data_IF_004387124123
#
_entry.id   IF_004387124123
#
_cell.length_a   1.000
_cell.length_b   1.000
_cell.length_c   1.000
_cell.angle_alpha   90.00
_cell.angle_beta   90.00
_cell.angle_gamma   90.00
#
_symmetry.space_group_name_H-M   'P 1'
#
loop_
_entity.id
_entity.type
_entity.pdbx_description
1 polymer ?
#
# COMPACT_ATOMS: atom_id res chain seq x y z
N UNK A 1 70.52 -12.55 -63.18
CA UNK A 1 69.70 -12.18 -62.88
C UNK A 1 68.95 -11.83 -61.76
N UNK A 2 69.41 -10.38 -61.08
CA UNK A 2 69.16 -9.57 -59.99
C UNK A 2 67.47 -9.60 -59.85
N UNK A 3 66.25 -9.99 -59.67
CA UNK A 3 64.85 -9.75 -59.29
C UNK A 3 64.84 -8.45 -57.89
N UNK A 4 64.79 -6.96 -58.59
CA UNK A 4 65.02 -6.18 -57.35
C UNK A 4 63.49 -6.16 -56.45
N UNK A 5 62.96 -6.78 -55.69
CA UNK A 5 61.56 -6.62 -54.60
C UNK A 5 61.61 -4.79 -54.49
N UNK A 6 60.98 -4.12 -54.98
CA UNK A 6 60.08 -3.15 -54.42
C UNK A 6 59.81 -3.00 -53.04
N UNK A 7 59.62 -2.72 -51.96
CA UNK A 7 58.79 -2.57 -50.72
C UNK A 7 57.94 -1.56 -50.85
N UNK A 8 56.82 -2.17 -50.06
CA UNK A 8 55.35 -1.09 -50.95
C UNK A 8 55.46 -0.59 -49.10
N UNK A 9 55.66 1.32 -49.24
CA UNK A 9 55.60 1.83 -48.02
C UNK A 9 54.17 2.26 -47.76
N UNK A 10 53.75 1.59 -46.06
CA UNK A 10 52.80 1.58 -45.80
C UNK A 10 52.58 3.24 -44.96
N UNK A 11 51.70 4.06 -45.52
CA UNK A 11 51.02 4.65 -44.56
C UNK A 11 50.50 4.96 -43.21
N UNK A 12 50.96 5.41 -41.99
CA UNK A 12 50.74 5.00 -40.72
C UNK A 12 49.16 5.30 -40.64
N UNK A 13 48.61 4.70 -39.33
CA UNK A 13 47.45 4.99 -39.31
C UNK A 13 47.31 6.55 -38.63
N UNK A 14 46.58 7.18 -38.96
CA UNK A 14 45.77 8.58 -38.08
C UNK A 14 45.52 8.85 -37.08
N UNK A 15 46.34 9.39 -35.28
CA UNK A 15 45.90 9.14 -34.57
C UNK A 15 44.67 9.79 -34.55
N UNK A 16 43.40 9.22 -34.14
CA UNK A 16 42.90 10.05 -33.15
C UNK A 16 42.68 10.43 -32.04
N UNK A 17 43.07 11.90 -31.62
CA UNK A 17 43.10 12.77 -30.49
C UNK A 17 41.40 12.50 -29.75
N UNK A 18 41.82 11.77 -28.56
CA UNK A 18 41.08 11.24 -27.39
C UNK A 18 40.77 12.79 -26.76
N UNK A 19 39.72 13.25 -27.26
CA UNK A 19 39.01 14.36 -26.29
C UNK A 19 38.88 14.10 -25.02
N UNK A 20 39.52 14.29 -24.03
CA UNK A 20 39.44 13.81 -22.25
C UNK A 20 38.14 15.08 -21.89
N UNK A 21 37.51 14.83 -21.27
CA UNK A 21 36.64 15.03 -20.04
C UNK A 21 37.20 16.68 -19.37
N UNK A 22 36.52 18.17 -19.82
CA UNK A 22 37.02 18.86 -18.45
C UNK A 22 36.91 18.83 -17.21
N UNK A 23 37.61 19.16 -16.50
CA UNK A 23 37.08 19.31 -15.28
C UNK A 23 35.97 19.85 -15.00
N UNK A 24 35.75 21.23 -15.94
CA UNK A 24 34.95 22.40 -15.30
C UNK A 24 33.63 21.98 -16.07
N UNK A 25 33.88 20.73 -17.39
CA UNK A 25 32.51 19.94 -17.50
C UNK A 25 31.89 19.17 -16.46
N UNK A 26 32.84 18.64 -15.95
CA UNK A 26 32.30 17.02 -14.18
C UNK A 26 31.67 17.92 -13.43
N UNK A 27 32.14 19.51 -13.51
CA UNK A 27 31.86 20.29 -11.98
C UNK A 27 30.26 21.07 -12.47
N UNK A 28 30.06 21.54 -13.58
CA UNK A 28 29.01 21.87 -13.95
C UNK A 28 28.18 20.75 -14.24
N UNK A 29 27.85 19.49 -14.53
CA UNK A 29 27.25 18.63 -14.22
C UNK A 29 27.00 18.30 -12.71
N UNK A 30 27.44 18.06 -11.76
CA UNK A 30 27.47 17.91 -10.87
C UNK A 30 26.71 18.66 -9.98
N UNK A 31 26.97 20.40 -10.27
CA UNK A 31 26.09 21.44 -9.70
C UNK A 31 24.61 21.50 -9.70
N UNK A 32 24.65 20.82 -11.34
CA UNK A 32 23.29 21.03 -11.79
C UNK A 32 22.35 19.99 -11.18
N UNK A 33 23.31 18.58 -11.28
CA UNK A 33 22.39 17.76 -10.57
C UNK A 33 21.88 17.67 -9.18
N UNK A 34 22.91 18.54 -8.50
CA UNK A 34 22.51 18.99 -6.60
C UNK A 34 21.53 19.74 -6.79
N UNK A 35 20.96 20.82 -7.57
CA UNK A 35 20.26 21.87 -7.51
C UNK A 35 18.99 20.61 -8.11
N UNK A 36 18.92 20.10 -9.41
CA UNK A 36 17.72 19.30 -9.37
C UNK A 36 17.56 18.26 -8.35
N UNK A 37 18.48 17.37 -7.39
CA UNK A 37 17.61 16.39 -6.53
C UNK A 37 17.50 17.58 -5.39
N UNK A 38 18.03 18.64 -5.19
CA UNK A 38 17.41 19.50 -3.99
C UNK A 38 15.84 19.78 -3.95
N UNK A 39 15.57 19.86 -5.40
CA UNK A 39 14.03 20.53 -5.59
C UNK A 39 12.98 19.38 -5.85
N UNK A 40 13.37 18.36 -6.34
CA UNK A 40 12.30 17.18 -6.89
C UNK A 40 12.69 16.11 -5.76
N UNK A 41 13.40 15.79 -4.51
CA UNK A 41 13.30 14.98 -3.40
C UNK A 41 12.26 15.66 -2.70
N UNK A 42 11.98 16.91 -1.71
CA UNK A 42 11.02 17.19 -1.02
C UNK A 42 9.49 16.92 -1.70
N UNK A 43 9.35 17.69 -3.25
CA UNK A 43 8.04 17.60 -3.92
C UNK A 43 8.07 15.95 -3.69
N UNK A 44 8.95 15.25 -3.92
CA UNK A 44 8.31 13.72 -4.41
C UNK A 44 7.76 12.74 -2.92
N UNK A 45 8.15 13.45 -1.64
CA UNK A 45 7.83 12.90 -0.57
C UNK A 45 6.63 13.07 -0.06
N UNK A 46 6.44 14.63 -0.27
CA UNK A 46 4.57 15.31 0.24
C UNK A 46 3.78 14.61 -0.95
N UNK A 47 4.04 14.08 -1.99
CA UNK A 47 2.80 13.86 -3.10
C UNK A 47 2.55 12.25 -2.81
N UNK A 48 4.11 11.76 -1.94
CA UNK A 48 3.87 9.80 -1.65
C UNK A 48 2.53 10.00 -0.30
N UNK A 49 3.17 10.78 0.31
CA UNK A 49 2.12 10.75 2.08
C UNK A 49 0.46 11.24 1.75
N UNK A 50 0.40 12.17 0.37
CA UNK A 50 -0.54 12.91 -0.12
C UNK A 50 -1.66 11.79 -0.22
N UNK A 51 -0.97 10.77 -1.61
CA UNK A 51 -1.22 9.73 -2.26
C UNK A 51 -2.13 8.66 -0.81
N UNK A 52 -1.04 8.37 -0.04
CA UNK A 52 -1.18 7.55 1.52
C UNK A 52 -2.53 7.49 2.05
N UNK A 53 -2.56 9.02 2.54
CA UNK A 53 -3.84 9.32 2.92
C UNK A 53 -5.49 9.79 1.74
N UNK A 54 -5.06 9.87 1.04
CA UNK A 54 -6.44 9.34 -0.16
C UNK A 54 -6.51 8.38 0.08
N UNK A 55 -5.71 7.21 -0.51
CA UNK A 55 -5.56 5.90 -0.21
C UNK A 55 -6.23 5.56 1.02
N UNK A 56 -6.23 5.73 2.24
CA UNK A 56 -6.77 5.41 3.51
C UNK A 56 -7.59 5.86 3.94
N UNK A 57 -8.58 6.89 3.46
CA UNK A 57 -9.97 7.78 3.55
C UNK A 57 -10.41 6.80 2.80
N UNK A 58 -10.37 6.43 1.55
CA UNK A 58 -11.15 5.97 0.27
C UNK A 58 -11.32 4.63 0.99
N UNK A 59 -9.94 3.51 1.65
CA UNK A 59 -10.50 2.42 1.76
C UNK A 59 -10.93 2.06 3.33
N UNK A 60 -11.11 3.31 3.93
CA UNK A 60 -12.00 3.46 5.29
C UNK A 60 -13.53 3.87 4.93
N UNK A 61 -13.64 4.89 3.73
CA UNK A 61 -14.75 5.06 3.16
C UNK A 61 -15.48 3.47 2.76
N UNK A 62 -14.59 2.93 2.08
CA UNK A 62 -15.19 1.32 1.17
C UNK A 62 -15.67 0.35 2.61
N UNK A 63 -14.71 0.21 3.82
CA UNK A 63 -14.86 -1.15 4.63
C UNK A 63 -16.03 -0.30 5.14
N UNK A 64 -16.18 1.01 5.68
CA UNK A 64 -17.40 1.55 6.67
C UNK A 64 -19.05 1.18 5.54
N UNK A 65 -18.85 1.29 4.52
CA UNK A 65 -19.97 1.39 3.40
C UNK A 65 -20.55 -0.45 3.42
N UNK A 66 -19.51 -1.42 3.27
CA UNK A 66 -19.04 -2.82 2.95
C UNK A 66 -20.02 -3.61 4.92
N UNK A 67 -19.47 -2.89 5.63
CA UNK A 67 -19.80 -2.92 6.91
C UNK A 67 -20.87 -2.73 6.98
N UNK A 68 -21.86 -1.27 6.58
CA UNK A 68 -23.03 -1.29 6.98
C UNK A 68 -23.86 -1.73 5.76
N UNK A 69 -23.66 -2.08 4.74
CA UNK A 69 -24.14 -3.22 4.00
C UNK A 69 -24.62 -4.93 4.45
N UNK A 70 -23.19 -5.08 4.91
CA UNK A 70 -23.61 -6.37 5.33
C UNK A 70 -24.86 -6.57 6.45
N UNK A 71 -24.50 -5.34 7.59
CA UNK A 71 -25.24 -4.85 8.60
C UNK A 71 -26.84 -5.16 8.48
N UNK A 72 -27.17 -4.46 7.20
CA UNK A 72 -28.66 -4.47 6.49
C UNK A 72 -28.90 -5.87 6.00
N UNK A 73 -28.17 -6.56 5.55
CA UNK A 73 -28.58 -7.88 5.09
C UNK A 73 -28.83 -9.23 6.26
N UNK A 74 -28.03 -8.70 7.02
CA UNK A 74 -27.94 -9.85 8.41
C UNK A 74 -28.77 -9.17 9.91
N UNK A 75 -29.96 -9.26 9.73
CA UNK A 75 -30.45 -8.33 10.58
C UNK A 75 -30.39 -7.37 11.47
N UNK A 76 -29.39 -6.65 11.38
CA UNK A 76 -28.64 -5.28 12.30
C UNK A 76 -27.23 -6.20 12.65
N UNK A 77 -26.47 -6.91 12.67
CA UNK A 77 -25.26 -7.80 12.66
C UNK A 77 -24.54 -7.58 12.07
N UNK A 78 -23.00 -7.26 12.80
CA UNK A 78 -21.70 -6.66 12.43
C UNK A 78 -21.42 -8.11 11.97
N UNK A 79 -20.50 -7.96 11.16
CA UNK A 79 -18.91 -9.00 10.56
C UNK A 79 -18.41 -9.16 11.88
N UNK A 80 -18.17 -10.38 12.39
CA UNK A 80 -18.16 -10.89 13.58
C UNK A 80 -18.11 -11.10 14.76
N UNK A 81 -19.69 -10.71 14.54
CA UNK A 81 -20.86 -10.47 15.68
C UNK A 81 -20.96 -11.75 16.64
N UNK A 82 -20.69 -11.18 18.07
CA UNK A 82 -20.43 -12.52 19.08
C UNK A 82 -19.31 -13.47 19.01
N UNK A 83 -18.06 -12.62 18.17
CA UNK A 83 -16.71 -13.99 18.08
C UNK A 83 -15.70 -12.73 18.64
N UNK A 84 -14.71 -13.34 18.40
CA UNK A 84 -13.24 -12.38 19.46
C UNK A 84 -12.43 -13.22 18.44
N UNK A 85 -12.76 -14.18 17.24
CA UNK A 85 -12.24 -14.59 15.87
C UNK A 85 -11.82 -13.39 15.18
N UNK A 86 -10.67 -12.88 15.02
CA UNK A 86 -10.77 -11.91 13.81
C UNK A 86 -10.69 -12.51 12.24
N UNK A 87 -10.30 -13.85 11.81
CA UNK A 87 -10.67 -14.50 11.01
C UNK A 87 -11.85 -14.33 10.43
N UNK A 88 -13.49 -14.33 11.12
CA UNK A 88 -14.51 -14.38 10.99
C UNK A 88 -15.35 -12.75 10.31
N UNK A 89 -14.59 -12.09 10.91
CA UNK A 89 -14.66 -10.33 10.34
C UNK A 89 -14.30 -10.57 8.72
N UNK A 90 -12.99 -10.90 8.63
CA UNK A 90 -12.04 -11.30 6.92
C UNK A 90 -13.17 -11.99 6.45
N UNK A 91 -13.66 -13.45 6.58
CA UNK A 91 -14.66 -14.34 5.78
C UNK A 91 -15.68 -13.73 5.56
N UNK A 92 -16.58 -13.21 6.33
CA UNK A 92 -17.95 -12.33 5.98
C UNK A 92 -17.93 -11.31 5.33
N UNK A 93 -16.81 -10.14 5.09
CA UNK A 93 -16.70 -9.26 3.85
C UNK A 93 -16.29 -10.34 2.98
N UNK A 94 -15.22 -11.27 3.02
CA UNK A 94 -14.72 -11.64 1.35
C UNK A 94 -15.20 -12.80 0.70
N UNK A 95 -16.27 -13.49 1.50
CA UNK A 95 -17.34 -14.35 0.94
C UNK A 95 -18.61 -14.37 0.90
N UNK A 96 -18.91 -15.18 0.32
CA UNK A 96 -20.81 -15.66 0.51
C UNK A 96 -21.08 -15.96 1.78
N UNK A 97 -22.22 -15.19 2.19
CA UNK A 97 -22.78 -15.64 3.87
C UNK A 97 -24.29 -16.10 3.66
N UNK A 98 -24.67 -16.00 4.57
CA UNK A 98 -26.25 -16.45 4.93
C UNK A 98 -26.65 -15.67 6.45
N UNK A 99 -27.91 -15.79 6.53
CA UNK A 99 -28.64 -14.48 7.82
C UNK A 99 -28.08 -15.32 9.27
N UNK A 100 -27.26 -16.92 9.38
CA UNK A 100 -26.66 -17.35 10.54
C UNK A 100 -25.35 -16.58 10.62
N UNK A 101 -24.57 -16.18 10.05
CA UNK A 101 -23.47 -15.64 10.04
C UNK A 101 -22.23 -16.51 9.20
N UNK A 102 -22.75 -17.66 8.95
CA UNK A 102 -21.93 -18.74 8.17
C UNK A 102 -21.32 -18.34 6.43
N UNK A 103 -20.32 -18.74 6.08
CA UNK A 103 -19.91 -18.32 5.17
C UNK A 103 -19.22 -19.58 4.26
N UNK A 104 -19.14 -19.66 3.27
CA UNK A 104 -18.66 -19.97 2.08
C UNK A 104 -18.49 -19.70 0.85
N UNK A 105 -17.65 -20.39 0.12
CA UNK A 105 -16.91 -19.65 -1.54
C UNK A 105 -18.41 -18.80 -2.05
N UNK A 106 -17.95 -17.76 -2.64
CA UNK A 106 -18.69 -17.29 -3.65
C UNK A 106 -19.59 -17.85 -4.70
N UNK A 107 -20.60 -17.91 -4.85
CA UNK A 107 -21.85 -18.44 -5.22
C UNK A 107 -22.06 -20.09 -5.14
N UNK A 108 -21.89 -20.46 -3.68
CA UNK A 108 -22.17 -22.09 -3.05
C UNK A 108 -24.06 -21.27 -3.37
N UNK A 109 -24.46 -22.21 -3.46
CA UNK A 109 -26.05 -22.30 -3.43
C UNK A 109 -26.50 -22.35 -1.50
N UNK A 110 -27.23 -21.32 -1.65
CA UNK A 110 -28.03 -20.99 0.02
C UNK A 110 -27.04 -20.26 0.87
N UNK A 111 -25.87 -19.65 0.31
CA UNK A 111 -25.24 -18.51 0.32
C UNK A 111 -25.90 -17.09 -0.57
N UNK A 112 -26.85 -16.00 0.47
CA UNK A 112 -27.60 -15.10 -1.01
C UNK A 112 -26.66 -13.88 -0.79
N UNK A 113 -25.96 -14.08 0.37
CA UNK A 113 -25.29 -12.63 0.79
C UNK A 113 -23.77 -12.47 0.31
N UNK A 114 -23.63 -11.27 -0.16
CA UNK A 114 -21.65 -10.90 -0.35
C UNK A 114 -21.35 -11.27 -1.51
N UNK A 115 -20.29 -11.77 -2.13
CA UNK A 115 -19.13 -11.25 -1.38
C UNK A 115 -19.33 -9.37 -1.16
N UNK A 116 -18.79 -8.92 0.00
CA UNK A 116 -19.01 -7.44 0.23
C UNK A 116 -17.45 -6.53 -0.44
N UNK A 117 -16.30 -7.41 -0.08
CA UNK A 117 -15.27 -7.03 -0.50
C UNK A 117 -14.76 -8.45 -1.40
N UNK A 118 -14.20 -7.74 -3.00
CA UNK A 118 -13.65 -8.82 -3.46
C UNK A 118 -12.37 -9.40 -3.02
N UNK A 119 -11.62 -10.25 -3.12
CA UNK A 119 -10.26 -11.19 -2.56
C UNK A 119 -10.22 -10.97 -1.70
N UNK A 120 -9.74 -9.58 -1.04
CA UNK A 120 -8.74 -9.37 0.34
C UNK A 120 -9.58 -8.18 1.13
N UNK A 121 -9.86 -7.97 1.83
CA UNK A 121 -9.59 -6.46 2.23
C UNK A 121 -8.24 -5.45 1.77
N UNK A 122 -8.66 -4.05 1.73
CA UNK A 122 -7.54 -3.28 1.19
C UNK A 122 -6.50 -3.57 2.04
N UNK A 123 -4.85 -3.11 1.92
CA UNK A 123 -3.98 -3.08 2.49
C UNK A 123 -4.23 -1.64 3.16
N UNK A 124 -3.61 -1.41 4.47
CA UNK A 124 -3.66 0.03 5.19
C UNK A 124 -2.19 0.52 4.47
N UNK A 125 -2.24 1.76 3.80
CA UNK A 125 -0.83 2.67 3.41
C UNK A 125 0.20 2.69 4.51
N UNK A 126 -0.18 2.76 5.57
CA UNK A 126 0.77 3.37 6.71
C UNK A 126 1.20 1.91 7.58
N UNK A 127 0.55 1.29 7.79
CA UNK A 127 0.94 -0.35 8.32
C UNK A 127 1.16 -1.20 7.24
N UNK A 128 1.07 -1.28 6.48
CA UNK A 128 1.17 -1.97 5.11
C UNK A 128 0.28 -3.77 5.49
N UNK A 129 -0.20 -3.50 6.57
CA UNK A 129 -1.04 -4.73 6.22
C UNK A 129 -2.73 -4.80 6.73
N UNK A 130 -3.14 -5.87 6.30
CA UNK A 130 -4.98 -6.39 6.42
C UNK A 130 -5.56 -6.54 7.11
N UNK A 131 -4.83 -7.26 7.93
CA UNK A 131 -5.28 -8.38 9.39
C UNK A 131 -6.32 -7.03 10.06
N UNK A 132 -6.86 -7.71 10.90
CA UNK A 132 -8.41 -6.95 11.77
C UNK A 132 -7.66 -7.60 13.09
N UNK A 133 -7.85 -6.12 13.90
CA UNK A 133 -7.71 -6.05 15.24
C UNK A 133 -9.01 -6.14 15.41
N UNK A 134 -9.70 -7.44 16.45
CA UNK A 134 -10.37 -6.63 17.58
C UNK A 134 -10.46 -6.31 18.66
N UNK A 135 -11.37 -5.38 19.21
CA UNK A 135 -11.53 -4.51 20.51
C UNK A 135 -12.83 -4.24 20.60
N UNK A 136 -12.83 -4.20 22.10
CA UNK A 136 -14.08 -3.71 22.58
C UNK A 136 -14.10 -1.89 22.57
N UNK A 137 -13.59 -1.21 22.35
CA UNK A 137 -13.09 0.37 22.59
C UNK A 137 -12.43 0.67 21.34
N UNK A 138 -12.80 1.11 19.94
CA UNK A 138 -11.98 1.33 19.13
C UNK A 138 -11.14 2.74 19.31
N UNK A 139 -12.35 3.53 20.06
CA UNK A 139 -11.62 4.89 20.29
C UNK A 139 -10.70 4.92 21.09
N UNK A 140 -10.30 4.29 22.08
CA UNK A 140 -9.41 4.31 23.18
C UNK A 140 -8.12 3.55 22.77
N UNK A 141 -8.60 2.16 21.82
CA UNK A 141 -7.48 1.24 21.21
C UNK A 141 -6.07 2.43 20.55
N UNK A 142 -4.67 2.11 21.29
CA UNK A 142 -3.71 2.69 20.87
C UNK A 142 -3.87 2.00 19.18
N UNK A 143 -2.90 3.06 18.26
CA UNK A 143 -2.71 2.22 16.95
C UNK A 143 -1.04 1.50 17.21
N UNK A 144 -0.72 0.61 16.64
CA UNK A 144 0.78 -0.37 16.50
C UNK A 144 0.98 -0.90 15.17
N UNK A 145 1.99 -0.37 14.96
CA UNK A 145 1.81 -0.25 12.69
C UNK A 145 2.52 -1.92 13.29
N UNK A 146 3.36 -2.16 14.16
CA UNK A 146 4.40 -3.31 14.29
C UNK A 146 3.44 -4.92 14.55
N UNK A 147 2.27 -4.59 14.89
CA UNK A 147 1.67 -5.95 15.48
C UNK A 147 0.90 -6.80 14.32
N UNK A 148 1.24 -7.89 14.83
CA UNK A 148 0.64 -9.00 13.34
C UNK A 148 -0.43 -10.07 14.42
N UNK A 149 -0.80 -10.51 13.27
CA UNK A 149 -1.86 -11.53 13.76
C UNK A 149 -1.60 -12.43 12.83
N UNK A 150 -0.76 -13.80 13.18
CA UNK A 150 -0.53 -14.86 12.24
C UNK A 150 1.01 -13.93 11.64
N UNK A 151 1.04 -14.66 10.43
CA UNK A 151 1.90 -13.83 9.35
C UNK A 151 1.74 -12.32 8.77
N UNK A 152 0.18 -11.90 9.01
CA UNK A 152 -0.16 -10.57 8.02
C UNK A 152 -0.21 -9.52 9.33
N UNK A 153 0.28 -8.27 9.37
CA UNK A 153 0.43 -7.00 9.71
C UNK A 153 -1.26 -6.52 10.04
N UNK A 154 -1.50 -5.97 11.76
CA UNK A 154 -2.62 -5.28 11.77
C UNK A 154 -2.49 -4.03 10.64
N UNK A 155 -3.98 -4.01 9.78
CA UNK A 155 -4.12 -2.80 9.36
C UNK A 155 -5.40 -2.28 9.85
N UNK A 156 -5.96 -3.00 10.21
CA UNK A 156 -7.30 -2.19 10.77
C UNK A 156 -7.49 -2.75 12.67
N UNK A 157 -8.27 -1.98 12.76
CA UNK A 157 -8.44 -1.72 14.30
C UNK A 157 -10.15 -1.77 14.21
N UNK A 158 -11.36 -3.00 15.30
CA UNK A 158 -12.27 -3.23 14.90
C UNK A 158 -13.63 -3.72 16.05
N UNK A 159 -14.49 -2.80 16.09
CA UNK A 159 -15.12 -3.79 17.06
C UNK A 159 -16.21 -4.58 15.90
N UNK A 160 -16.39 -5.92 16.59
CA UNK A 160 -17.60 -6.39 15.89
C UNK A 160 -19.07 -6.09 16.99
N UNK A 161 -19.16 -5.26 18.41
CA UNK A 161 -20.33 -4.91 18.35
C UNK A 161 -20.97 -3.90 17.43
N UNK A 162 -20.07 -3.17 18.07
CA UNK A 162 -20.83 -1.39 17.17
C UNK A 162 -20.30 -1.37 15.57
N UNK A 163 -19.62 -2.25 14.70
CA UNK A 163 -19.17 -2.45 13.67
C UNK A 163 -18.06 -0.97 13.36
N UNK A 164 -17.96 -0.59 14.48
CA UNK A 164 -16.95 0.84 14.20
C UNK A 164 -15.42 0.26 13.99
N UNK A 165 -15.06 1.05 13.05
CA UNK A 165 -13.55 0.64 12.19
C UNK A 165 -12.41 1.79 12.29
N UNK A 166 -11.67 1.76 12.61
CA UNK A 166 -10.53 2.54 12.45
C UNK A 166 -9.22 2.30 11.77
N UNK A 167 -8.00 2.84 11.19
CA UNK A 167 -6.70 2.70 10.92
C UNK A 167 -5.83 2.42 11.47
N UNK A 168 -5.52 0.82 11.85
CA UNK A 168 -3.74 1.10 12.56
C UNK A 168 -3.13 2.21 12.03
N UNK A 169 -3.42 2.98 11.95
CA UNK A 169 -1.42 3.90 11.69
C UNK A 169 -1.60 5.42 12.60
N UNK A 170 -0.28 5.18 13.07
CA UNK A 170 -0.04 6.56 13.91
C UNK A 170 0.87 7.59 13.25
N UNK A 171 0.56 8.99 13.59
CA UNK A 171 1.10 10.31 13.01
C UNK A 171 -0.22 11.02 12.45
N UNK A 172 0.05 11.68 11.58
CA UNK A 172 -1.01 12.84 11.42
C UNK A 172 -1.12 13.14 10.01
N UNK A 173 -2.13 13.37 9.47
CA UNK A 173 -2.68 14.21 8.44
C UNK A 173 -1.77 15.17 8.11
N UNK A 174 -1.91 15.60 6.74
CA UNK A 174 -1.62 17.00 6.21
C UNK A 174 -2.46 18.14 7.13
N UNK A 175 -3.66 17.44 6.93
CA UNK A 175 -4.39 18.73 7.96
C UNK A 175 -4.16 18.94 9.17
N UNK A 176 -3.17 18.00 10.00
CA UNK A 176 -3.10 17.87 11.27
C UNK A 176 -3.73 17.14 12.06
N UNK A 177 -5.06 16.08 11.75
CA UNK A 177 -5.46 15.08 11.98
C UNK A 177 -4.99 13.86 12.35
N UNK A 178 -5.05 13.21 13.61
CA UNK A 178 -4.90 11.88 13.74
C UNK A 178 -5.11 10.90 12.56
N UNK A 179 -4.28 10.07 12.12
CA UNK A 179 -4.28 9.09 11.12
C UNK A 179 -5.39 8.24 11.00
N UNK A 180 -5.21 8.26 12.62
CA UNK A 180 -6.01 7.12 12.81
C UNK A 180 -7.68 7.36 13.48
N UNK A 181 -8.21 8.22 13.70
CA UNK A 181 -9.24 9.33 13.78
C UNK A 181 -9.66 9.75 12.16
N UNK A 182 -9.58 9.42 11.31
CA UNK A 182 -10.33 9.48 10.08
C UNK A 182 -11.37 8.79 9.53
#
# INVERSE_FOLDING_TARGET
MFVGTRIKKSNPPASSRRKGFTLVEVLIVVVILGILAATVLPQFTAATDDAKEASLRQNLSLLRSQIQMFRFQHDGKFPGNGSTDPTKIVEQLTLASKADLTTAAPGTAGYPFGPYVIGQLPVNPYSGGRAVKIVTDVAAATPDMAETIGDEKVGWIYNPATGEIKANATGNSADGKALDKM
#
